data_IF_287364438271
#
_entry.id   IF_287364438271
#
_cell.length_a   1.000
_cell.length_b   1.000
_cell.length_c   1.000
_cell.angle_alpha   90.00
_cell.angle_beta   90.00
_cell.angle_gamma   90.00
#
_symmetry.space_group_name_H-M   'P 1'
#
loop_
_entity.id
_entity.type
_entity.pdbx_description
1 polymer ?
#
# COMPACT_ATOMS: atom_id res chain seq x y z
N UNK A 1 -20.33 -41.04 -95.68
CA UNK A 1 -19.84 -41.49 -94.48
C UNK A 1 -20.96 -42.16 -94.36
N UNK A 2 -20.68 -43.31 -94.29
CA UNK A 2 -21.62 -44.50 -93.79
C UNK A 2 -21.56 -44.74 -92.93
N UNK A 3 -22.54 -44.68 -91.31
CA UNK A 3 -22.33 -44.54 -90.58
C UNK A 3 -22.65 -46.39 -90.17
N UNK A 4 -21.70 -46.96 -90.20
CA UNK A 4 -21.84 -48.77 -89.83
C UNK A 4 -21.84 -49.03 -88.60
N UNK A 5 -22.98 -49.09 -87.99
CA UNK A 5 -23.39 -49.90 -87.23
C UNK A 5 -22.41 -50.34 -86.48
N UNK A 6 -21.92 -50.93 -84.80
CA UNK A 6 -20.37 -51.88 -85.12
C UNK A 6 -21.67 -53.11 -84.83
N UNK A 7 -20.64 -54.23 -85.37
CA UNK A 7 -21.47 -55.87 -85.28
C UNK A 7 -21.55 -55.98 -83.61
N UNK A 8 -20.64 -55.06 -82.68
CA UNK A 8 -21.37 -55.12 -81.51
C UNK A 8 -22.22 -54.96 -80.70
N UNK A 9 -23.00 -53.89 -81.10
CA UNK A 9 -24.44 -53.52 -80.92
C UNK A 9 -25.25 -53.77 -81.87
N UNK A 10 -25.00 -54.46 -82.56
CA UNK A 10 -26.57 -54.99 -83.09
C UNK A 10 -26.22 -56.65 -82.38
N UNK A 11 -25.46 -57.24 -81.98
CA UNK A 11 -25.59 -58.80 -81.18
C UNK A 11 -26.19 -58.04 -80.03
N UNK A 12 -25.35 -57.37 -79.17
CA UNK A 12 -26.11 -56.87 -77.71
C UNK A 12 -27.78 -56.41 -77.70
N UNK A 13 -27.92 -55.65 -79.64
CA UNK A 13 -29.79 -55.60 -79.67
C UNK A 13 -29.96 -56.98 -79.41
N UNK A 14 -29.64 -57.91 -80.49
CA UNK A 14 -30.66 -58.64 -80.64
C UNK A 14 -30.28 -59.66 -80.06
N UNK A 15 -28.96 -59.40 -78.87
CA UNK A 15 -29.69 -60.91 -77.70
C UNK A 15 -30.67 -60.53 -76.85
N UNK A 16 -30.65 -59.04 -76.55
CA UNK A 16 -31.96 -58.85 -75.84
C UNK A 16 -33.36 -58.82 -76.05
N UNK A 17 -33.24 -57.98 -77.42
CA UNK A 17 -34.76 -59.00 -78.13
C UNK A 17 -35.06 -60.66 -77.90
N UNK A 18 -33.74 -61.02 -78.16
CA UNK A 18 -34.22 -62.82 -77.77
C UNK A 18 -34.59 -63.14 -76.72
N UNK A 19 -33.94 -62.69 -75.62
CA UNK A 19 -34.28 -62.97 -74.62
C UNK A 19 -35.98 -61.84 -73.99
N UNK A 20 -35.81 -61.00 -74.24
CA UNK A 20 -37.57 -60.28 -73.92
C UNK A 20 -38.72 -60.97 -74.89
N UNK A 21 -37.94 -61.79 -75.84
CA UNK A 21 -39.22 -62.76 -77.04
C UNK A 21 -39.50 -63.75 -76.07
N UNK A 22 -38.28 -64.20 -75.60
CA UNK A 22 -38.46 -65.79 -75.19
C UNK A 22 -39.22 -65.41 -73.19
N UNK A 23 -38.86 -64.61 -72.98
CA UNK A 23 -39.55 -64.24 -71.46
C UNK A 23 -41.13 -63.71 -71.56
N UNK A 24 -41.31 -63.11 -72.36
CA UNK A 24 -42.74 -62.90 -72.96
C UNK A 24 -43.30 -64.07 -73.75
N UNK A 25 -43.07 -64.90 -74.22
CA UNK A 25 -43.36 -66.50 -74.96
C UNK A 25 -43.76 -67.11 -74.11
N UNK A 26 -42.91 -66.75 -72.41
CA UNK A 26 -43.00 -67.95 -71.03
C UNK A 26 -43.87 -67.34 -70.54
N UNK A 27 -43.92 -66.20 -70.46
CA UNK A 27 -45.04 -64.88 -69.66
C UNK A 27 -46.32 -65.03 -70.22
N UNK A 28 -46.70 -65.53 -71.35
CA UNK A 28 -47.74 -65.64 -72.25
C UNK A 28 -48.43 -67.31 -71.88
N UNK A 29 -47.60 -68.15 -72.02
CA UNK A 29 -47.58 -69.55 -71.73
C UNK A 29 -48.28 -69.90 -70.46
N UNK A 30 -47.79 -68.73 -69.37
CA UNK A 30 -48.50 -69.06 -67.69
C UNK A 30 -48.98 -68.42 -67.44
N UNK A 31 -49.66 -67.39 -68.43
CA UNK A 31 -50.10 -66.22 -68.24
C UNK A 31 -52.00 -65.92 -68.80
N UNK A 32 -52.18 -67.39 -70.06
CA UNK A 32 -53.50 -67.51 -70.31
C UNK A 32 -54.14 -68.22 -69.43
N UNK A 33 -54.85 -67.14 -68.54
CA UNK A 33 -56.06 -67.34 -67.38
C UNK A 33 -57.13 -68.36 -67.71
N UNK A 34 -57.83 -67.82 -69.10
CA UNK A 34 -59.23 -68.77 -69.49
C UNK A 34 -58.44 -69.93 -69.77
N UNK A 35 -57.83 -70.42 -70.12
CA UNK A 35 -57.24 -71.89 -70.53
C UNK A 35 -57.09 -72.55 -68.91
N UNK A 36 -56.31 -71.82 -68.22
CA UNK A 36 -56.10 -72.28 -67.34
C UNK A 36 -57.08 -72.79 -65.90
N UNK A 37 -58.22 -72.08 -66.22
CA UNK A 37 -59.32 -71.99 -65.65
C UNK A 37 -60.21 -73.15 -66.08
N UNK A 38 -60.11 -73.27 -67.07
CA UNK A 38 -61.00 -74.60 -67.90
C UNK A 38 -59.91 -75.90 -67.66
N UNK A 39 -58.82 -75.95 -67.31
CA UNK A 39 -58.55 -76.87 -66.93
C UNK A 39 -58.59 -77.45 -65.75
N UNK A 40 -58.56 -76.43 -64.42
CA UNK A 40 -58.79 -76.62 -63.36
C UNK A 40 -60.10 -76.88 -62.81
N UNK A 41 -61.12 -76.76 -63.94
CA UNK A 41 -62.85 -76.67 -63.75
C UNK A 41 -62.74 -78.13 -64.05
N UNK A 42 -62.09 -78.85 -64.91
CA UNK A 42 -61.92 -80.10 -65.55
C UNK A 42 -61.36 -81.43 -64.94
N UNK A 43 -60.03 -80.65 -63.83
CA UNK A 43 -59.64 -81.54 -63.11
C UNK A 43 -60.70 -81.65 -62.09
N UNK A 44 -61.35 -80.54 -61.77
CA UNK A 44 -62.32 -80.50 -60.33
C UNK A 44 -63.51 -81.69 -60.81
N UNK A 45 -64.33 -81.51 -62.47
CA UNK A 45 -65.35 -82.38 -62.41
C UNK A 45 -64.72 -83.66 -62.50
N UNK A 46 -63.39 -84.62 -63.18
CA UNK A 46 -63.10 -85.57 -62.90
C UNK A 46 -63.16 -85.70 -61.22
N UNK A 47 -62.25 -85.14 -60.47
CA UNK A 47 -62.19 -85.60 -58.88
C UNK A 47 -63.76 -85.63 -58.23
N UNK A 48 -64.84 -85.02 -58.73
CA UNK A 48 -66.38 -85.54 -58.37
C UNK A 48 -67.28 -86.54 -59.16
N UNK A 49 -66.54 -86.82 -60.09
CA UNK A 49 -67.10 -88.01 -60.92
C UNK A 49 -66.38 -89.11 -60.31
N UNK A 50 -64.92 -89.31 -60.15
CA UNK A 50 -64.47 -90.25 -59.79
C UNK A 50 -64.97 -90.21 -58.35
N UNK A 51 -65.97 -89.49 -57.58
CA UNK A 51 -66.44 -89.85 -55.76
C UNK A 51 -67.87 -89.80 -56.34
N UNK A 52 -68.25 -90.02 -57.51
CA UNK A 52 -69.74 -90.75 -57.37
C UNK A 52 -70.73 -89.53 -57.09
N UNK A 53 -70.49 -88.44 -57.41
CA UNK A 53 -71.02 -87.24 -57.48
C UNK A 53 -71.22 -86.48 -58.40
N UNK A 54 -72.66 -86.89 -59.03
CA UNK A 54 -72.55 -85.70 -60.26
C UNK A 54 -72.81 -84.38 -59.73
N UNK A 55 -72.17 -83.22 -59.92
CA UNK A 55 -72.06 -81.59 -60.14
C UNK A 55 -72.42 -81.21 -61.62
N UNK A 56 -73.64 -80.44 -61.29
CA UNK A 56 -73.46 -79.39 -62.90
C UNK A 56 -72.39 -79.00 -63.58
N UNK A 57 -72.46 -79.00 -64.53
CA UNK A 57 -70.78 -78.13 -64.89
C UNK A 57 -70.77 -76.75 -65.19
N UNK A 58 -72.27 -76.19 -64.87
CA UNK A 58 -72.25 -74.68 -64.80
C UNK A 58 -71.40 -74.15 -63.41
N UNK A 59 -71.84 -74.81 -62.35
CA UNK A 59 -71.72 -74.53 -60.81
C UNK A 59 -70.03 -74.72 -60.26
N UNK A 60 -69.38 -76.06 -61.14
CA UNK A 60 -68.06 -75.90 -60.81
C UNK A 60 -67.00 -74.85 -61.71
N UNK A 61 -67.82 -74.46 -62.90
CA UNK A 61 -66.77 -73.32 -63.63
C UNK A 61 -67.13 -71.47 -62.84
N UNK A 62 -68.27 -71.86 -61.82
CA UNK A 62 -68.85 -70.93 -61.32
C UNK A 62 -68.27 -70.31 -60.10
N UNK A 63 -67.43 -71.54 -59.50
CA UNK A 63 -66.94 -71.77 -58.34
C UNK A 63 -65.63 -71.60 -58.24
N UNK A 64 -64.68 -72.14 -59.78
CA UNK A 64 -63.42 -71.58 -59.95
C UNK A 64 -63.26 -69.66 -60.24
N UNK A 65 -64.42 -69.73 -61.07
CA UNK A 65 -64.09 -67.95 -61.40
C UNK A 65 -64.22 -67.60 -59.91
N UNK A 66 -65.12 -67.76 -59.03
CA UNK A 66 -65.13 -66.55 -58.11
C UNK A 66 -63.78 -66.77 -56.92
N UNK A 67 -63.37 -68.32 -56.92
CA UNK A 67 -61.68 -68.49 -56.06
C UNK A 67 -60.58 -67.58 -57.07
N UNK A 68 -60.57 -67.36 -57.95
CA UNK A 68 -59.49 -66.54 -58.31
C UNK A 68 -60.25 -65.37 -58.69
N UNK A 69 -61.03 -64.90 -58.58
CA UNK A 69 -61.69 -63.36 -58.18
C UNK A 69 -61.32 -62.43 -56.63
N UNK A 70 -61.39 -63.59 -55.58
CA UNK A 70 -61.64 -63.40 -54.42
C UNK A 70 -59.76 -63.38 -53.59
N UNK A 71 -58.53 -63.80 -54.34
CA UNK A 71 -57.48 -63.84 -53.93
C UNK A 71 -56.53 -62.71 -53.79
N UNK A 72 -57.16 -61.82 -54.75
CA UNK A 72 -55.82 -60.30 -54.63
C UNK A 72 -56.73 -59.13 -53.90
N UNK A 73 -57.68 -59.14 -52.54
CA UNK A 73 -58.20 -58.44 -52.01
C UNK A 73 -57.56 -58.79 -50.51
N UNK A 74 -56.98 -57.34 -50.25
CA UNK A 74 -56.58 -56.95 -48.80
C UNK A 74 -58.03 -56.52 -47.98
N UNK A 75 -58.13 -57.85 -46.95
CA UNK A 75 -58.62 -57.71 -45.42
C UNK A 75 -58.20 -56.90 -44.14
N UNK A 76 -58.79 -55.53 -44.24
CA UNK A 76 -57.79 -54.86 -43.19
C UNK A 76 -58.25 -55.27 -41.85
N UNK A 77 -57.40 -55.26 -41.01
CA UNK A 77 -57.55 -55.89 -39.37
C UNK A 77 -59.10 -54.53 -38.89
N UNK A 78 -60.11 -55.31 -37.97
CA UNK A 78 -61.01 -54.88 -36.89
C UNK A 78 -60.48 -53.34 -36.27
N UNK A 79 -61.72 -52.49 -35.98
CA UNK A 79 -61.83 -50.82 -35.76
C UNK A 79 -60.95 -51.16 -34.36
N UNK A 80 -59.91 -50.66 -34.19
CA UNK A 80 -59.27 -50.07 -32.32
C UNK A 80 -60.25 -48.90 -32.05
N UNK A 81 -60.96 -49.14 -30.60
CA UNK A 81 -61.11 -48.24 -29.98
C UNK A 81 -61.03 -46.48 -29.97
N UNK A 82 -62.12 -45.61 -30.39
CA UNK A 82 -61.83 -44.81 -30.06
C UNK A 82 -60.10 -43.77 -29.31
N UNK A 83 -60.71 -44.21 -27.74
CA UNK A 83 -59.90 -43.90 -26.53
C UNK A 83 -58.39 -44.51 -26.92
N UNK A 84 -58.40 -45.92 -27.35
CA UNK A 84 -56.77 -46.45 -28.13
C UNK A 84 -56.10 -45.95 -29.11
N UNK A 85 -56.88 -44.98 -29.81
CA UNK A 85 -56.35 -44.17 -30.95
C UNK A 85 -55.88 -43.05 -30.73
N UNK A 86 -56.97 -42.20 -29.26
CA UNK A 86 -55.88 -40.91 -28.98
C UNK A 86 -55.04 -41.14 -27.95
N UNK A 87 -54.79 -42.13 -27.50
CA UNK A 87 -53.64 -42.52 -26.38
C UNK A 87 -52.71 -43.06 -27.12
N UNK A 88 -52.66 -43.96 -28.30
CA UNK A 88 -51.82 -44.42 -29.64
C UNK A 88 -51.41 -43.15 -29.94
N UNK A 89 -51.93 -41.93 -30.57
CA UNK A 89 -51.32 -40.81 -30.83
C UNK A 89 -50.95 -40.06 -30.45
N UNK A 90 -51.29 -39.30 -28.70
CA UNK A 90 -50.69 -38.75 -27.77
C UNK A 90 -48.80 -39.60 -27.53
N UNK A 91 -49.62 -41.01 -27.24
CA UNK A 91 -48.09 -41.68 -27.35
C UNK A 91 -46.87 -41.88 -28.06
N UNK A 92 -47.54 -41.54 -29.56
CA UNK A 92 -46.20 -41.75 -30.67
C UNK A 92 -46.02 -40.50 -30.87
N UNK A 93 -46.76 -39.47 -30.48
CA UNK A 93 -46.43 -37.91 -30.72
C UNK A 93 -45.81 -37.23 -29.28
N UNK A 94 -45.38 -38.38 -28.26
CA UNK A 94 -44.59 -37.65 -26.88
C UNK A 94 -43.69 -37.03 -27.13
N UNK A 95 -42.75 -37.21 -27.86
CA UNK A 95 -41.42 -36.72 -28.01
C UNK A 95 -41.90 -35.10 -28.20
N UNK A 96 -43.12 -34.58 -28.88
CA UNK A 96 -43.15 -32.83 -29.23
C UNK A 96 -43.99 -32.57 -27.82
N UNK A 97 -44.51 -33.12 -27.21
CA UNK A 97 -45.70 -32.54 -25.99
C UNK A 97 -45.06 -32.96 -24.61
N UNK A 98 -44.58 -34.33 -24.68
CA UNK A 98 -44.22 -34.52 -23.01
C UNK A 98 -43.07 -33.81 -22.57
N UNK A 99 -42.02 -33.27 -23.02
CA UNK A 99 -40.98 -32.84 -22.46
C UNK A 99 -41.46 -31.34 -21.75
N UNK A 100 -42.29 -30.30 -22.66
CA UNK A 100 -42.34 -29.08 -22.27
C UNK A 100 -43.33 -28.96 -21.56
N UNK A 101 -44.45 -30.25 -21.52
CA UNK A 101 -45.47 -30.39 -20.52
C UNK A 101 -45.07 -30.39 -19.15
N UNK A 102 -44.19 -31.55 -18.73
CA UNK A 102 -43.42 -32.04 -17.95
C UNK A 102 -42.49 -31.13 -16.97
N UNK A 103 -41.49 -30.44 -18.41
CA UNK A 103 -41.10 -29.09 -17.46
C UNK A 103 -42.13 -27.87 -17.28
N UNK A 104 -43.03 -27.59 -17.45
CA UNK A 104 -43.76 -26.41 -16.98
C UNK A 104 -44.62 -27.24 -15.60
N UNK A 105 -44.97 -28.42 -15.71
CA UNK A 105 -45.46 -28.62 -14.57
C UNK A 105 -44.50 -29.08 -13.06
N UNK A 106 -43.21 -29.45 -13.42
CA UNK A 106 -41.76 -29.60 -12.71
C UNK A 106 -41.50 -27.94 -12.07
N UNK A 107 -41.66 -27.00 -12.99
CA UNK A 107 -41.19 -25.37 -12.72
C UNK A 107 -42.48 -24.55 -11.73
N UNK A 108 -43.66 -25.33 -12.16
CA UNK A 108 -45.05 -25.38 -11.05
C UNK A 108 -44.79 -25.90 -10.01
N UNK A 109 -44.90 -26.85 -10.05
CA UNK A 109 -44.69 -27.62 -8.62
C UNK A 109 -43.52 -26.99 -7.71
N UNK A 110 -42.20 -26.82 -8.49
CA UNK A 110 -41.01 -25.87 -7.86
C UNK A 110 -41.46 -24.60 -7.17
N UNK A 111 -42.14 -23.86 -8.18
CA UNK A 111 -42.74 -22.82 -7.32
C UNK A 111 -43.91 -22.94 -6.28
N UNK A 112 -44.45 -23.84 -6.30
CA UNK A 112 -45.36 -24.23 -4.81
C UNK A 112 -44.80 -24.71 -3.65
N UNK A 113 -43.81 -25.45 -4.11
CA UNK A 113 -43.11 -26.45 -2.80
C UNK A 113 -41.99 -25.79 -2.25
N UNK A 114 -41.43 -25.19 -3.47
CA UNK A 114 -40.01 -24.50 -2.66
C UNK A 114 -39.70 -23.07 -2.58
N UNK A 115 -40.55 -22.16 -3.66
CA UNK A 115 -40.62 -20.88 -3.74
C UNK A 115 -40.99 -20.25 -2.11
N UNK A 116 -42.05 -20.41 -0.87
CA UNK A 116 -42.25 -19.73 -0.58
C UNK A 116 -41.02 -20.30 1.13
N UNK A 117 -40.50 -21.72 1.00
CA UNK A 117 -39.83 -21.73 1.75
C UNK A 117 -38.19 -20.72 1.43
N UNK A 118 -37.85 -21.11 0.24
CA UNK A 118 -36.67 -19.92 -0.29
C UNK A 118 -36.90 -19.06 0.23
N UNK A 119 -38.31 -17.93 0.00
CA UNK A 119 -38.43 -16.88 -0.06
C UNK A 119 -38.29 -16.33 1.69
N UNK A 120 -38.85 -17.23 2.37
CA UNK A 120 -38.83 -17.69 4.02
C UNK A 120 -37.00 -17.41 4.53
N UNK A 121 -36.67 -18.77 3.73
CA UNK A 121 -35.27 -18.76 4.56
C UNK A 121 -34.21 -17.79 3.70
N UNK A 122 -34.29 -17.18 2.57
CA UNK A 122 -33.73 -15.94 2.25
C UNK A 122 -34.20 -14.48 2.78
N UNK A 123 -34.92 -13.93 3.33
CA UNK A 123 -35.43 -13.10 4.26
C UNK A 123 -35.22 -13.29 5.77
N UNK A 124 -35.09 -14.64 6.19
CA UNK A 124 -34.15 -14.70 7.54
C UNK A 124 -33.00 -14.54 7.23
N UNK A 125 -32.21 -15.06 6.15
CA UNK A 125 -30.46 -14.71 6.02
C UNK A 125 -30.42 -13.29 5.64
N UNK A 126 -30.95 -12.57 5.04
CA UNK A 126 -30.89 -11.09 5.07
C UNK A 126 -30.99 -9.98 6.17
N UNK A 127 -32.14 -10.90 6.96
CA UNK A 127 -32.47 -9.89 7.94
C UNK A 127 -31.13 -10.63 9.21
N UNK A 128 -30.82 -11.40 9.22
CA UNK A 128 -29.43 -11.77 10.54
C UNK A 128 -28.57 -11.43 9.88
N UNK A 129 -27.92 -10.64 8.48
CA UNK A 129 -27.25 -10.59 7.79
C UNK A 129 -27.20 -8.34 8.36
N UNK A 130 -28.85 -8.23 7.65
CA UNK A 130 -28.84 -7.17 8.09
C UNK A 130 -28.50 -6.64 9.76
N UNK A 131 -28.99 -7.42 10.70
CA UNK A 131 -28.70 -7.40 12.14
C UNK A 131 -27.16 -7.29 12.01
N UNK A 132 -26.56 -8.42 11.74
CA UNK A 132 -24.74 -8.54 11.95
C UNK A 132 -24.61 -6.93 11.97
N UNK A 133 -24.85 -6.30 10.54
CA UNK A 133 -24.27 -5.00 10.01
C UNK A 133 -24.39 -3.96 10.90
N UNK A 134 -25.89 -4.07 11.65
CA UNK A 134 -26.41 -3.10 12.83
C UNK A 134 -25.04 -3.25 13.98
N UNK A 135 -24.97 -4.35 14.31
CA UNK A 135 -24.51 -4.81 15.48
C UNK A 135 -22.78 -3.76 15.23
N UNK A 136 -22.04 -4.53 13.63
CA UNK A 136 -21.20 -4.37 13.99
C UNK A 136 -20.59 -2.56 13.63
N UNK A 137 -21.99 -2.06 13.46
CA UNK A 137 -21.89 -0.39 13.22
C UNK A 137 -21.93 0.16 14.83
N UNK A 138 -22.56 -0.75 15.79
CA UNK A 138 -22.76 -0.28 17.46
C UNK A 138 -21.42 -0.55 17.89
N UNK A 139 -20.73 -1.79 17.69
CA UNK A 139 -19.83 -1.96 17.94
C UNK A 139 -18.66 -0.64 17.39
N UNK A 140 -18.90 -0.39 16.71
CA UNK A 140 -17.72 0.56 15.90
C UNK A 140 -18.00 1.68 16.86
N UNK A 141 -19.18 2.29 17.04
CA UNK A 141 -19.49 4.01 17.48
C UNK A 141 -19.29 3.91 18.78
N UNK A 142 -19.33 2.27 19.71
CA UNK A 142 -19.01 2.77 20.96
C UNK A 142 -17.40 2.84 21.23
N UNK A 143 -16.62 1.96 20.94
CA UNK A 143 -15.32 1.96 20.58
C UNK A 143 -14.41 3.32 20.22
N UNK A 144 -15.32 3.90 19.10
CA UNK A 144 -15.40 5.56 19.04
C UNK A 144 -15.02 6.79 19.55
N UNK A 145 -15.96 6.64 20.77
CA UNK A 145 -16.41 7.03 21.73
C UNK A 145 -14.96 7.32 22.50
N UNK A 146 -14.68 6.11 22.92
CA UNK A 146 -13.07 5.50 23.49
C UNK A 146 -12.36 6.60 22.91
N UNK A 147 -12.01 6.44 21.46
CA UNK A 147 -10.72 6.60 20.58
C UNK A 147 -11.11 8.07 20.79
N UNK A 148 -11.92 8.83 20.69
CA UNK A 148 -11.96 10.42 20.62
C UNK A 148 -11.82 11.47 21.69
N UNK A 149 -11.94 10.36 23.37
CA UNK A 149 -11.82 10.71 24.44
C UNK A 149 -10.36 10.53 24.45
N UNK A 150 -9.78 9.89 24.64
CA UNK A 150 -8.33 9.47 24.35
C UNK A 150 -7.51 10.93 23.76
N UNK A 151 -8.20 10.66 22.24
CA UNK A 151 -7.33 11.73 21.48
C UNK A 151 -7.51 13.49 21.92
N UNK A 152 -8.59 13.56 22.39
CA UNK A 152 -9.22 14.82 23.07
C UNK A 152 -7.98 15.29 24.30
N UNK A 153 -7.93 14.52 25.14
CA UNK A 153 -7.23 13.98 26.37
C UNK A 153 -5.63 14.01 25.79
N UNK A 154 -5.35 13.34 24.74
CA UNK A 154 -3.70 13.65 23.82
C UNK A 154 -3.66 14.99 23.70
N UNK A 155 -4.50 15.94 23.14
CA UNK A 155 -4.34 17.10 22.66
C UNK A 155 -4.69 17.89 23.75
N UNK A 156 -5.41 17.67 24.93
CA UNK A 156 -5.37 19.13 25.85
C UNK A 156 -4.12 18.70 26.81
N UNK A 157 -3.40 17.78 26.81
CA UNK A 157 -2.24 17.66 27.72
C UNK A 157 -1.13 17.98 26.42
N UNK A 158 -1.23 17.93 25.43
CA UNK A 158 -0.26 18.46 24.42
C UNK A 158 -0.13 20.19 24.23
N UNK A 159 -1.04 20.69 24.10
CA UNK A 159 -1.45 21.90 23.93
C UNK A 159 -0.94 23.09 25.39
N UNK A 160 -1.29 22.08 26.29
CA UNK A 160 -0.71 22.37 27.89
C UNK A 160 1.02 22.52 27.86
N UNK A 161 1.45 21.72 27.29
CA UNK A 161 3.12 22.36 27.04
C UNK A 161 3.60 23.50 26.35
N UNK A 162 4.12 23.95 26.92
CA UNK A 162 4.78 25.11 26.28
C UNK A 162 5.86 25.47 25.24
N UNK A 163 6.36 24.08 25.27
CA UNK A 163 7.18 23.84 24.04
C UNK A 163 6.39 23.35 23.15
N UNK A 164 5.79 22.33 22.89
CA UNK A 164 5.09 22.09 21.65
C UNK A 164 3.76 23.16 21.59
N UNK A 165 3.37 24.05 22.47
CA UNK A 165 2.64 24.91 21.83
C UNK A 165 3.72 26.34 21.27
N UNK A 166 4.35 26.77 20.99
CA UNK A 166 5.69 26.41 20.47
C UNK A 166 5.88 26.52 18.91
N UNK A 167 5.49 25.40 18.69
CA UNK A 167 6.13 24.46 17.31
C UNK A 167 5.30 24.87 16.54
N UNK A 168 5.89 25.24 15.00
CA UNK A 168 5.41 25.91 13.78
C UNK A 168 4.49 24.21 13.47
N UNK A 169 5.53 23.28 13.44
CA UNK A 169 4.75 21.78 13.01
C UNK A 169 3.31 21.44 14.20
N UNK A 170 3.40 21.83 15.38
CA UNK A 170 2.18 21.68 16.36
C UNK A 170 1.34 22.58 16.00
N UNK A 171 1.43 23.58 15.47
CA UNK A 171 0.09 24.65 15.17
C UNK A 171 -0.54 23.93 14.12
N UNK A 172 0.24 23.58 13.12
CA UNK A 172 -0.78 22.49 12.09
C UNK A 172 -1.60 21.68 12.46
N UNK A 173 -0.33 21.20 12.92
CA UNK A 173 -1.83 19.76 13.81
C UNK A 173 -2.53 19.90 14.77
N UNK A 174 -2.53 20.81 15.64
CA UNK A 174 -3.64 21.48 16.36
C UNK A 174 -5.13 21.89 15.62
N UNK A 175 -4.76 23.04 14.58
CA UNK A 175 -5.64 23.32 13.77
C UNK A 175 -6.44 22.30 12.81
N UNK A 176 -5.76 21.20 12.34
CA UNK A 176 -6.16 19.74 11.57
C UNK A 176 -7.15 18.91 13.02
N UNK A 177 -6.77 19.40 13.97
CA UNK A 177 -7.48 18.24 15.26
C UNK A 177 -8.60 18.95 15.38
N UNK A 178 -9.11 19.92 15.50
CA UNK A 178 -10.57 20.55 15.26
C UNK A 178 -11.57 19.53 14.69
N UNK A 179 -11.33 19.76 13.37
CA UNK A 179 -12.35 19.11 12.25
C UNK A 179 -12.40 17.36 11.91
N UNK A 180 -11.33 17.12 12.69
CA UNK A 180 -10.74 15.87 13.41
C UNK A 180 -12.40 15.31 14.41
N UNK A 181 -11.94 16.23 15.48
CA UNK A 181 -12.74 15.82 16.27
C UNK A 181 -14.39 16.03 16.20
N UNK A 182 -14.43 16.90 15.61
CA UNK A 182 -15.95 17.42 15.13
C UNK A 182 -16.68 16.74 14.27
N UNK A 183 -15.94 15.87 13.11
CA UNK A 183 -16.45 14.48 12.34
C UNK A 183 -16.47 13.18 13.63
N UNK A 184 -16.01 13.46 14.41
CA UNK A 184 -15.39 12.11 15.54
C UNK A 184 -17.11 12.58 16.57
N UNK A 185 -17.16 13.55 17.30
CA UNK A 185 -18.40 13.63 17.59
C UNK A 185 -19.84 13.90 17.00
N UNK A 186 -19.87 14.35 15.23
CA UNK A 186 -20.91 13.82 14.56
C UNK A 186 -21.16 12.37 15.10
N UNK A 187 -20.57 11.77 14.46
CA UNK A 187 -20.34 9.84 14.44
C UNK A 187 -20.70 9.22 15.59
N UNK A 188 -20.67 10.06 17.08
CA UNK A 188 -21.75 9.78 18.18
C UNK A 188 -23.23 9.44 18.24
N UNK A 189 -23.63 10.43 17.12
CA UNK A 189 -24.79 11.03 17.36
C UNK A 189 -25.81 10.02 16.24
N UNK A 190 -24.54 8.58 15.37
CA UNK A 190 -25.56 8.19 14.57
C UNK A 190 -26.08 7.02 15.33
N UNK A 191 -27.43 7.41 15.21
CA UNK A 191 -28.75 6.67 16.43
C UNK A 191 -29.10 5.35 15.28
N UNK A 192 -28.51 4.06 15.62
CA UNK A 192 -28.85 2.72 15.55
C UNK A 192 -30.15 1.88 15.77
N UNK A 193 -30.94 1.31 15.26
CA UNK A 193 -32.41 0.37 15.86
C UNK A 193 -31.16 -0.61 16.22
N UNK A 194 -31.94 -0.75 17.55
CA UNK A 194 -31.51 -1.87 18.40
C UNK A 194 -31.92 -3.63 17.80
N UNK A 195 -32.98 -3.91 17.27
CA UNK A 195 -32.97 -4.69 16.01
C UNK A 195 -33.97 -4.67 14.79
N UNK A 196 -33.76 -5.28 13.74
CA UNK A 196 -33.95 -5.16 12.15
C UNK A 196 -34.62 -5.39 12.07
N UNK A 197 -35.97 -4.57 11.86
CA UNK A 197 -37.34 -5.47 11.25
C UNK A 197 -37.73 -6.30 9.72
N UNK A 198 -38.35 -6.67 9.42
CA UNK A 198 -38.59 -7.19 8.10
C UNK A 198 -39.23 -6.34 7.29
N UNK A 199 -39.86 -5.10 7.79
CA UNK A 199 -40.37 -3.80 6.86
C UNK A 199 -38.85 -2.90 7.07
N UNK A 200 -37.93 -2.76 7.70
CA UNK A 200 -37.24 -1.87 7.57
C UNK A 200 -35.53 -2.62 7.39
N UNK A 201 -34.91 -3.30 7.06
CA UNK A 201 -34.48 -4.26 7.02
C UNK A 201 -33.18 -3.48 5.95
N UNK A 202 -33.87 -2.85 4.54
CA UNK A 202 -32.78 -2.90 3.45
C UNK A 202 -32.46 -1.51 3.83
N UNK A 203 -33.24 -0.59 4.23
CA UNK A 203 -33.03 0.86 5.01
C UNK A 203 -31.98 1.02 6.48
N UNK A 204 -32.08 -0.15 7.17
CA UNK A 204 -31.50 -0.13 8.05
C UNK A 204 -29.67 -0.54 7.63
N UNK A 205 -30.07 -1.79 7.18
CA UNK A 205 -28.45 -2.30 6.29
C UNK A 205 -27.80 -1.24 5.94
N UNK A 206 -28.41 0.03 5.04
CA UNK A 206 -27.75 0.68 4.15
C UNK A 206 -27.20 1.92 5.08
N UNK A 207 -28.16 2.34 6.06
CA UNK A 207 -27.50 2.93 7.23
C UNK A 207 -26.53 2.41 7.54
N UNK A 208 -26.50 0.90 8.47
CA UNK A 208 -25.14 0.49 8.79
C UNK A 208 -24.14 0.52 8.03
N UNK A 209 -24.16 0.25 7.07
CA UNK A 209 -23.04 0.36 5.95
C UNK A 209 -22.70 1.45 5.48
N UNK A 210 -23.13 2.62 5.40
CA UNK A 210 -22.90 4.01 5.74
C UNK A 210 -22.14 4.38 6.83
N UNK A 211 -22.77 3.90 7.88
CA UNK A 211 -22.06 4.43 9.59
C UNK A 211 -20.90 3.96 9.38
N UNK A 212 -20.72 2.25 8.87
CA UNK A 212 -19.30 1.34 9.26
C UNK A 212 -17.91 2.18 8.28
N UNK A 213 -19.13 2.65 7.03
CA UNK A 213 -17.71 3.19 6.16
C UNK A 213 -17.11 4.40 7.14
N UNK A 214 -18.21 5.39 7.30
CA UNK A 214 -17.40 7.00 7.73
C UNK A 214 -17.20 6.29 9.27
N UNK A 215 -17.24 5.83 10.12
CA UNK A 215 -16.42 5.17 11.17
C UNK A 215 -15.27 4.47 11.16
N UNK A 216 -14.67 3.76 10.36
CA UNK A 216 -13.79 3.65 9.88
C UNK A 216 -12.92 4.46 9.43
N UNK A 217 -13.17 5.31 8.55
CA UNK A 217 -12.61 6.90 8.19
C UNK A 217 -12.31 7.78 8.69
N UNK A 218 -13.03 7.80 9.92
CA UNK A 218 -12.86 8.69 11.12
C UNK A 218 -11.87 7.83 12.24
N UNK A 219 -12.15 6.99 12.51
CA UNK A 219 -11.37 6.05 12.90
C UNK A 219 -9.76 6.53 12.45
N UNK A 220 -9.48 5.60 11.18
CA UNK A 220 -8.40 6.26 10.37
C UNK A 220 -7.83 7.56 10.36
N UNK A 221 -8.93 8.38 10.21
CA UNK A 221 -8.18 9.75 10.12
C UNK A 221 -7.64 10.31 12.04
N UNK A 222 -8.42 9.79 13.22
CA UNK A 222 -8.42 10.18 14.47
C UNK A 222 -6.41 9.21 14.79
N UNK A 223 -6.64 8.31 14.02
CA UNK A 223 -5.32 7.13 14.12
C UNK A 223 -3.78 8.10 13.96
N UNK A 224 -4.24 8.72 12.30
CA UNK A 224 -3.22 8.99 11.67
C UNK A 224 -2.99 10.34 12.55
N UNK A 225 -3.93 11.44 13.13
CA UNK A 225 -3.38 12.44 13.72
C UNK A 225 -2.70 11.77 15.16
N UNK A 226 -3.29 11.19 15.87
CA UNK A 226 -2.73 10.03 16.91
C UNK A 226 -1.09 10.42 16.93
N UNK A 227 -0.98 9.55 15.45
CA UNK A 227 0.81 9.37 15.13
C UNK A 227 1.51 10.26 14.99
N UNK A 228 0.78 11.78 14.57
CA UNK A 228 1.27 12.83 14.72
C UNK A 228 1.82 13.49 15.65
N UNK A 229 0.89 13.32 16.51
CA UNK A 229 0.57 13.52 17.97
C UNK A 229 1.89 13.13 18.52
N UNK A 230 2.06 11.87 18.74
CA UNK A 230 2.98 10.97 18.80
C UNK A 230 4.09 11.03 18.86
N UNK A 231 4.30 11.52 17.46
CA UNK A 231 5.61 12.22 16.33
C UNK A 231 6.19 13.46 17.35
N UNK A 232 5.79 14.78 17.39
CA UNK A 232 5.69 15.48 18.01
C UNK A 232 5.86 15.77 19.60
N UNK A 233 5.19 14.76 20.58
CA UNK A 233 5.83 14.57 21.53
C UNK A 233 7.05 14.02 21.96
N UNK A 234 7.94 12.90 21.32
CA UNK A 234 8.86 12.13 21.00
C UNK A 234 9.92 13.43 20.69
N UNK A 235 9.35 14.20 19.70
CA UNK A 235 10.73 15.16 19.14
C UNK A 235 10.60 16.31 20.14
N UNK A 236 9.88 16.73 21.45
CA UNK A 236 9.65 17.61 22.49
C UNK A 236 10.53 16.82 23.71
N UNK A 237 10.51 15.51 23.54
CA UNK A 237 10.99 14.73 24.72
C UNK A 237 12.56 14.28 24.30
N UNK A 238 13.02 14.06 22.92
CA UNK A 238 14.39 14.30 22.56
C UNK A 238 14.85 15.88 23.46
N UNK A 239 14.37 17.07 22.68
CA UNK A 239 14.96 18.22 23.14
C UNK A 239 14.65 18.56 24.34
N UNK A 240 14.29 18.52 25.45
CA UNK A 240 13.52 18.24 26.54
C UNK A 240 15.14 18.79 27.87
N UNK A 241 15.85 17.66 27.44
CA UNK A 241 16.89 17.17 28.70
C UNK A 241 17.90 18.99 28.16
N UNK A 242 18.33 19.08 26.86
CA UNK A 242 19.19 20.32 26.50
C UNK A 242 18.31 21.56 26.94
N UNK A 243 17.12 21.62 27.07
CA UNK A 243 16.80 22.87 27.96
C UNK A 243 17.35 23.07 29.42
N UNK A 244 17.51 21.82 30.01
CA UNK A 244 17.63 22.24 31.34
C UNK A 244 19.13 21.97 31.67
N UNK A 245 20.06 21.06 30.55
CA UNK A 245 21.42 21.40 30.06
C UNK A 245 21.60 22.74 30.30
N UNK A 246 20.62 23.56 28.91
CA UNK A 246 21.62 25.18 29.41
C UNK A 246 20.59 26.15 30.42
N UNK A 247 19.89 25.31 30.99
CA UNK A 247 19.62 26.74 32.57
C UNK A 247 20.69 25.86 33.27
N UNK A 248 21.32 24.82 33.54
CA UNK A 248 22.28 24.65 34.72
C UNK A 248 23.42 25.02 33.94
N UNK A 249 24.14 24.87 32.38
CA UNK A 249 25.07 26.06 32.30
C UNK A 249 24.57 27.44 32.35
N UNK A 250 23.98 28.18 32.09
CA UNK A 250 23.95 29.55 32.53
C UNK A 250 24.10 29.97 33.98
N UNK A 251 23.34 29.14 34.80
CA UNK A 251 23.62 29.31 36.04
C UNK A 251 25.33 28.59 36.59
N UNK A 252 25.66 27.75 35.82
CA UNK A 252 27.05 27.57 36.40
C UNK A 252 28.11 28.85 36.15
N UNK A 253 27.94 29.26 34.83
CA UNK A 253 28.37 30.29 34.55
C UNK A 253 28.25 31.37 35.54
N UNK A 254 27.15 32.05 35.51
CA UNK A 254 26.61 32.70 37.00
C UNK A 254 27.43 32.78 37.88
N UNK A 255 27.08 31.87 38.85
CA UNK A 255 28.16 31.25 39.73
C UNK A 255 29.55 31.50 39.97
N UNK A 256 30.11 31.45 38.93
CA UNK A 256 31.82 31.71 38.65
C UNK A 256 31.97 33.50 38.70
N UNK A 257 30.97 34.46 38.97
CA UNK A 257 31.42 35.78 39.03
C UNK A 257 31.89 36.12 38.49
N UNK A 258 31.92 36.19 36.71
CA UNK A 258 32.41 36.37 35.79
C UNK A 258 32.19 38.16 35.61
N UNK A 259 34.05 38.93 34.88
CA UNK A 259 33.32 40.32 34.87
C UNK A 259 32.64 40.41 33.81
N UNK A 260 31.86 41.53 33.60
CA UNK A 260 30.38 41.61 32.38
C UNK A 260 31.23 40.97 30.99
N UNK A 261 32.39 41.57 30.80
CA UNK A 261 33.04 41.14 29.23
C UNK A 261 33.49 39.90 29.34
N UNK A 262 33.47 39.32 30.15
CA UNK A 262 34.00 37.94 30.01
C UNK A 262 32.67 36.93 29.90
N UNK A 263 31.82 37.18 31.10
CA UNK A 263 30.25 36.57 30.63
C UNK A 263 29.40 36.89 29.69
N UNK A 264 30.02 38.45 28.54
CA UNK A 264 29.32 38.31 27.76
C UNK A 264 30.19 37.58 26.24
N UNK A 265 31.13 36.54 26.88
CA UNK A 265 31.76 35.80 25.93
C UNK A 265 30.76 34.68 25.60
N UNK A 266 30.38 34.31 26.83
CA UNK A 266 29.33 33.09 26.55
C UNK A 266 27.58 33.46 25.96
N UNK A 267 27.26 34.93 26.32
CA UNK A 267 26.16 35.09 25.29
C UNK A 267 25.39 34.69 24.01
N UNK A 268 27.10 34.28 22.97
CA UNK A 268 26.28 34.02 22.19
C UNK A 268 26.63 32.39 21.59
N UNK A 269 26.85 31.70 22.41
CA UNK A 269 26.89 30.38 22.68
C UNK A 269 25.41 30.33 23.29
N UNK A 270 25.26 30.67 24.32
CA UNK A 270 24.01 30.29 24.87
C UNK A 270 22.71 30.89 23.30
N UNK A 271 22.88 31.88 23.03
CA UNK A 271 21.85 31.64 21.87
C UNK A 271 21.97 30.83 21.13
N UNK A 272 22.97 30.25 20.38
CA UNK A 272 23.47 29.25 19.13
C UNK A 272 22.53 28.05 20.27
N UNK A 273 22.55 28.05 21.62
CA UNK A 273 21.99 26.58 21.69
C UNK A 273 20.52 26.62 21.92
N UNK A 274 19.73 27.95 22.83
CA UNK A 274 18.85 28.24 22.42
C UNK A 274 17.83 28.66 21.21
N UNK A 275 18.40 28.93 20.28
CA UNK A 275 17.88 28.79 18.72
C UNK A 275 18.28 27.46 18.34
N UNK A 276 19.16 26.40 18.47
CA UNK A 276 19.00 24.89 18.80
C UNK A 276 17.99 24.04 19.22
N UNK A 277 17.21 24.45 20.24
CA UNK A 277 16.74 23.98 20.79
C UNK A 277 15.01 24.66 20.12
N UNK A 278 14.87 25.47 20.05
CA UNK A 278 13.68 25.93 19.12
C UNK A 278 13.16 25.75 17.75
N UNK A 279 14.08 25.01 17.06
CA UNK A 279 14.36 24.34 16.14
C UNK A 279 14.41 23.25 15.73
N UNK A 280 14.17 22.53 17.27
CA UNK A 280 14.15 20.74 17.77
C UNK A 280 15.29 20.28 17.10
N UNK A 281 16.22 21.37 17.21
CA UNK A 281 18.22 20.36 16.59
C UNK A 281 19.17 20.23 18.02
N UNK A 282 18.78 18.74 17.95
CA UNK A 282 19.34 18.01 19.52
C UNK A 282 20.55 17.77 19.11
N UNK A 283 20.88 17.88 17.98
CA UNK A 283 22.79 18.05 17.47
C UNK A 283 23.57 18.96 17.59
N UNK A 284 22.82 20.20 17.03
CA UNK A 284 23.13 21.17 17.28
C UNK A 284 23.41 21.87 18.87
N UNK A 285 22.46 21.75 19.74
CA UNK A 285 22.29 21.72 20.75
C UNK A 285 23.44 20.89 21.77
N UNK A 286 23.73 19.84 21.50
CA UNK A 286 24.69 19.03 21.90
C UNK A 286 25.98 19.83 21.85
N UNK A 287 26.46 19.69 20.96
CA UNK A 287 27.56 21.00 20.11
C UNK A 287 27.68 22.45 20.84
N UNK A 288 26.57 23.00 20.58
CA UNK A 288 26.73 24.01 21.16
C UNK A 288 27.19 24.37 23.06
N UNK A 289 26.30 23.20 23.29
CA UNK A 289 26.73 22.84 24.66
C UNK A 289 27.97 22.63 25.33
N UNK A 290 28.66 21.91 24.04
CA UNK A 290 30.37 21.18 24.12
C UNK A 290 30.93 22.74 24.22
N UNK A 291 30.64 23.75 23.61
CA UNK A 291 31.38 24.62 22.90
C UNK A 291 31.48 25.89 24.58
N UNK A 292 30.06 25.48 24.91
CA UNK A 292 29.77 26.55 26.18
C UNK A 292 30.85 25.96 27.48
N UNK A 293 30.99 24.47 27.93
CA UNK A 293 31.53 23.80 28.72
C UNK A 293 32.94 24.20 28.63
N UNK A 294 33.33 24.02 26.56
CA UNK A 294 34.82 23.94 26.99
C UNK A 294 35.48 25.74 27.38
N UNK A 295 34.27 26.42 26.90
CA UNK A 295 35.07 27.93 27.17
C UNK A 295 34.67 28.11 28.98
N UNK A 296 33.81 27.24 29.36
CA UNK A 296 33.95 27.29 31.02
C UNK A 296 35.20 26.97 31.61
N UNK A 297 35.37 25.70 31.05
CA UNK A 297 36.68 24.68 31.56
C UNK A 297 37.88 25.87 31.88
N UNK A 298 38.06 26.58 30.29
CA UNK A 298 39.38 27.65 30.28
C UNK A 298 39.10 28.86 31.33
N UNK A 299 37.53 29.46 31.32
CA UNK A 299 37.21 30.54 32.42
C UNK A 299 37.64 30.10 33.83
N UNK A 300 37.37 28.86 34.22
CA UNK A 300 37.35 28.06 35.93
C UNK A 300 39.15 27.93 35.56
N UNK A 301 40.10 27.64 35.28
CA UNK A 301 41.40 26.75 35.11
C UNK A 301 42.03 27.82 34.95
N UNK A 302 42.97 28.36 36.34
CA UNK A 302 43.82 29.58 35.83
C UNK A 302 45.07 29.13 34.67
N UNK A 303 45.50 29.54 34.19
CA UNK A 303 46.66 29.95 33.44
C UNK A 303 47.50 30.25 33.20
N UNK A 304 48.87 30.40 33.13
CA UNK A 304 50.29 30.94 32.31
C UNK A 304 49.96 31.72 31.19
N UNK A 305 50.52 32.74 30.41
CA UNK A 305 50.70 32.37 29.08
C UNK A 305 52.19 32.82 29.00
N UNK A 306 52.88 31.72 28.24
CA UNK A 306 54.91 31.65 27.80
C UNK A 306 54.63 31.75 26.79
N UNK A 307 55.90 32.43 26.39
CA UNK A 307 56.83 32.17 25.08
C UNK A 307 57.31 30.62 24.71
N UNK A 308 57.17 30.25 24.08
CA UNK A 308 57.60 29.15 23.36
C UNK A 308 58.84 28.79 23.35
N UNK A 309 59.68 28.42 23.90
CA UNK A 309 60.98 27.77 24.30
C UNK A 309 61.44 26.34 24.31
N UNK A 310 61.80 26.18 22.56
CA UNK A 310 62.47 24.80 22.82
C UNK A 310 63.11 24.70 21.48
N UNK A 311 64.25 23.83 21.29
CA UNK A 311 64.93 23.43 20.26
C UNK A 311 64.21 23.01 19.04
N UNK A 312 64.50 24.04 17.61
CA UNK A 312 63.58 23.39 16.81
C UNK A 312 62.42 24.29 16.49
N UNK A 313 61.96 24.87 17.15
CA UNK A 313 60.70 25.84 17.10
C UNK A 313 60.52 27.09 17.31
N UNK A 314 59.77 27.84 16.41
CA UNK A 314 60.26 29.27 16.31
C UNK A 314 59.54 29.57 17.54
N UNK A 315 59.79 30.96 18.20
CA UNK A 315 59.49 31.79 19.48
C UNK A 315 59.24 33.16 19.19
N UNK A 316 59.33 33.54 17.86
CA UNK A 316 58.89 34.87 17.77
C UNK A 316 59.19 34.76 15.68
N UNK A 317 58.30 35.56 15.55
CA UNK A 317 57.92 36.27 14.02
C UNK A 317 57.70 37.25 14.05
N UNK A 318 58.22 38.16 12.75
CA UNK A 318 58.17 39.39 11.98
C UNK A 318 57.48 39.36 10.84
N UNK A 319 55.87 40.05 10.61
CA UNK A 319 55.09 40.12 9.97
C UNK A 319 55.44 41.55 9.20
N UNK A 320 55.29 41.88 8.22
CA UNK A 320 54.62 42.31 7.45
C UNK A 320 53.45 42.83 6.89
N UNK A 321 52.23 43.01 8.26
CA UNK A 321 50.77 43.28 8.14
C UNK A 321 50.31 44.25 9.24
N UNK A 322 50.28 45.24 8.48
CA UNK A 322 50.04 46.31 8.59
C UNK A 322 49.46 47.33 7.38
N UNK A 323 48.01 48.12 7.90
CA UNK A 323 47.55 48.67 6.52
C UNK A 323 48.39 50.12 6.18
N UNK A 324 49.33 50.04 6.97
CA UNK A 324 50.43 51.11 7.06
C UNK A 324 51.50 51.20 6.63
N UNK A 325 52.13 49.50 6.02
CA UNK A 325 52.90 48.93 5.44
C UNK A 325 54.35 48.91 6.64
N UNK A 326 54.00 49.08 7.95
CA UNK A 326 54.62 48.52 9.05
C UNK A 326 54.64 47.49 9.37
N UNK A 327 56.34 47.00 9.89
CA UNK A 327 56.71 45.94 10.44
C UNK A 327 55.78 45.42 11.90
N UNK A 328 55.26 44.37 12.29
CA UNK A 328 54.39 44.18 13.13
C UNK A 328 55.06 42.88 13.99
N UNK A 329 55.21 42.85 15.21
CA UNK A 329 56.67 41.51 16.17
C UNK A 329 55.22 40.92 17.15
N UNK A 330 55.67 39.71 16.48
CA UNK A 330 54.73 38.68 17.70
C UNK A 330 55.69 37.87 18.41
N UNK A 331 55.47 37.38 19.77
CA UNK A 331 55.92 36.71 19.93
C UNK A 331 55.11 35.01 20.20
N UNK A 332 55.37 33.98 19.77
CA UNK A 332 54.78 32.98 19.94
C UNK A 332 54.42 32.17 21.33
N UNK A 333 53.34 32.04 21.44
CA UNK A 333 53.21 31.25 23.12
C UNK A 333 51.99 30.20 23.45
N UNK A 334 52.44 29.95 24.45
CA UNK A 334 51.55 28.62 25.03
C UNK A 334 50.55 29.15 26.07
N UNK A 335 49.15 28.98 25.94
CA UNK A 335 48.46 28.90 27.15
C UNK A 335 49.06 27.44 28.48
N UNK A 336 49.49 28.06 29.44
CA UNK A 336 49.91 26.33 30.56
C UNK A 336 49.03 26.14 31.94
N UNK A 337 48.47 25.42 32.05
CA UNK A 337 48.01 25.29 33.32
C UNK A 337 49.03 24.63 34.63
N UNK A 338 47.98 24.81 35.74
CA UNK A 338 49.39 24.46 36.86
C UNK A 338 50.14 23.37 37.11
N UNK A 339 49.63 22.42 36.02
CA UNK A 339 50.50 20.92 35.70
C UNK A 339 52.05 21.28 34.90
N UNK A 340 51.69 22.28 34.21
CA UNK A 340 52.33 23.17 33.07
C UNK A 340 51.93 22.18 31.42
N UNK A 341 50.55 21.83 31.77
CA UNK A 341 50.15 21.42 30.08
C UNK A 341 49.46 21.98 29.52
N UNK A 342 49.77 22.17 28.01
CA UNK A 342 49.30 23.68 27.41
C UNK A 342 47.30 23.25 26.75
N UNK A 343 46.80 24.43 27.47
CA UNK A 343 45.88 24.46 27.16
C UNK A 343 45.22 25.48 25.80
N UNK A 344 44.47 24.59 24.83
CA UNK A 344 44.03 25.58 23.70
C UNK A 344 43.03 26.54 24.06
N UNK A 345 43.38 27.95 23.60
CA UNK A 345 42.60 28.80 24.01
C UNK A 345 42.00 29.31 22.65
N UNK A 346 40.19 30.01 22.32
CA UNK A 346 39.84 30.41 21.42
C UNK A 346 40.47 31.88 20.79
N UNK A 347 41.22 31.72 20.23
CA UNK A 347 41.85 33.27 19.83
C UNK A 347 41.65 33.68 18.36
N UNK A 348 41.04 34.72 18.00
CA UNK A 348 40.90 35.47 17.19
C UNK A 348 42.01 36.11 16.10
N UNK A 349 42.52 35.35 15.14
CA UNK A 349 43.25 36.02 14.50
C UNK A 349 43.01 37.44 13.43
N UNK A 350 44.03 38.48 13.69
CA UNK A 350 44.17 39.55 13.40
C UNK A 350 43.97 39.79 11.98
N UNK A 351 44.79 39.30 11.16
CA UNK A 351 44.69 38.94 9.58
C UNK A 351 43.80 38.44 9.49
N UNK A 352 42.57 36.92 9.81
CA UNK A 352 41.46 36.53 8.86
C UNK A 352 40.21 36.58 9.61
N UNK A 353 40.45 37.23 10.49
CA UNK A 353 39.16 37.20 11.36
C UNK A 353 38.74 36.10 12.16
N UNK A 354 39.86 34.96 11.85
CA UNK A 354 38.93 33.23 12.34
C UNK A 354 39.22 33.30 14.03
N UNK A 355 38.30 32.89 14.06
CA UNK A 355 38.42 32.50 16.10
C UNK A 355 38.22 30.97 15.54
N UNK A 356 39.72 29.81 16.30
CA UNK A 356 40.02 29.13 16.43
C UNK A 356 40.44 28.29 17.70
N UNK A 357 40.11 27.09 18.22
CA UNK A 357 41.88 26.88 19.22
C UNK A 357 42.71 26.45 18.96
N UNK A 358 43.86 27.12 19.17
CA UNK A 358 44.84 27.15 19.33
C UNK A 358 45.95 26.63 20.31
N UNK A 359 46.61 25.92 20.26
CA UNK A 359 47.75 25.45 21.32
C UNK A 359 48.86 26.46 21.42
N UNK A 360 49.37 26.91 20.23
CA UNK A 360 50.32 28.28 20.31
C UNK A 360 49.76 29.34 19.13
N UNK A 361 49.67 30.54 19.41
CA UNK A 361 49.71 31.44 18.62
C UNK A 361 50.68 32.49 19.12
N UNK A 362 50.80 33.88 18.17
CA UNK A 362 51.58 34.75 18.14
C UNK A 362 50.75 36.14 18.82
N UNK A 363 51.17 36.48 20.15
CA UNK A 363 51.13 37.71 20.44
C UNK A 363 51.84 38.90 20.24
N UNK A 364 51.34 39.73 19.97
CA UNK A 364 51.63 41.35 19.57
C UNK A 364 52.43 41.99 20.74
N UNK A 365 54.07 42.17 20.31
CA UNK A 365 54.78 43.05 21.33
C UNK A 365 55.16 43.97 20.38
N UNK A 366 55.56 44.86 21.15
CA UNK A 366 56.90 46.12 20.64
C UNK A 366 57.71 45.63 20.35
N UNK A 367 58.45 46.09 19.31
CA UNK A 367 59.86 45.87 19.05
C UNK A 367 61.02 45.60 19.78
N UNK A 368 61.13 46.75 21.00
CA UNK A 368 61.98 46.51 22.00
C UNK A 368 61.95 44.76 22.62
N UNK A 369 60.28 44.48 23.17
CA UNK A 369 60.61 42.95 23.68
C UNK A 369 60.97 42.15 22.58
N UNK A 370 60.49 41.75 21.28
CA UNK A 370 60.92 41.05 20.39
C UNK A 370 62.33 40.84 19.43
N UNK A 371 63.22 42.20 20.15
CA UNK A 371 64.75 42.16 19.78
C UNK A 371 64.99 41.21 21.01
N UNK A 372 64.90 41.92 22.27
CA UNK A 372 65.61 41.27 23.14
C UNK A 372 65.17 39.80 23.28
N UNK A 373 63.91 39.10 23.26
CA UNK A 373 64.13 37.48 23.10
C UNK A 373 64.61 37.36 22.12
N UNK A 374 64.76 37.86 20.91
CA UNK A 374 65.57 37.44 19.78
C UNK A 374 67.21 37.24 19.99
N UNK A 375 67.32 38.55 20.35
CA UNK A 375 68.88 38.27 20.85
C UNK A 375 69.33 36.99 21.95
N UNK A 376 68.32 37.07 23.06
CA UNK A 376 68.54 35.97 23.68
C UNK A 376 68.86 34.63 23.60
N UNK A 377 67.68 34.50 22.49
CA UNK A 377 67.53 33.10 21.91
C UNK A 377 68.62 32.51 20.85
N UNK A 378 69.13 33.58 20.30
CA UNK A 378 70.38 33.55 19.56
C UNK A 378 71.91 32.88 20.07
N UNK A 379 71.41 33.32 21.72
CA UNK A 379 72.70 33.16 22.36
C UNK A 379 72.94 31.77 22.66
N UNK A 380 71.85 31.19 23.03
CA UNK A 380 72.02 30.12 23.46
C UNK A 380 70.14 28.50 23.04
N UNK A 381 69.96 29.16 21.82
CA UNK A 381 68.30 28.56 21.81
C UNK A 381 67.37 28.61 22.70
N UNK A 382 67.35 29.40 23.47
CA UNK A 382 66.48 29.49 24.69
C UNK A 382 66.32 31.07 24.54
N UNK A 383 64.51 31.04 25.20
CA UNK A 383 64.38 32.24 25.61
C UNK A 383 63.71 31.88 26.97
N UNK A 384 64.57 33.09 27.27
CA UNK A 384 64.88 33.17 29.23
C UNK A 384 63.64 33.60 30.28
N UNK A 385 63.24 35.10 29.66
CA UNK A 385 62.39 35.79 29.84
C UNK A 385 60.80 35.21 29.53
N UNK A 386 60.05 34.26 29.54
CA UNK A 386 58.93 33.85 28.77
C UNK A 386 57.87 34.11 29.17
N UNK A 387 57.66 34.75 30.78
CA UNK A 387 56.46 35.33 31.21
C UNK A 387 55.64 36.04 30.71
N UNK A 388 54.47 35.93 29.56
CA UNK A 388 53.81 37.37 28.81
C UNK A 388 52.87 37.56 29.59
N UNK A 389 51.89 36.76 30.47
CA UNK A 389 50.58 37.09 31.48
C UNK A 389 50.10 36.07 31.85
N UNK A 390 49.21 36.27 33.15
CA UNK A 390 48.87 35.03 33.92
C UNK A 390 46.83 35.41 33.85
N UNK A 391 45.96 34.51 33.50
CA UNK A 391 44.38 34.78 33.13
C UNK A 391 44.70 33.81 35.02
N UNK A 392 43.70 34.68 36.26
CA UNK A 392 42.92 34.19 36.91
C UNK A 392 42.38 33.05 36.97
N UNK A 393 41.87 32.41 37.60
CA UNK A 393 40.70 31.42 37.71
C UNK A 393 39.28 32.42 37.67
N UNK A 394 38.02 31.62 37.17
CA UNK A 394 36.84 32.07 36.88
C UNK A 394 37.27 33.24 36.65
N UNK A 395 38.07 33.87 35.43
CA UNK A 395 38.54 34.85 34.11
C UNK A 395 38.77 34.43 32.74
N UNK A 396 38.39 35.33 31.76
CA UNK A 396 38.92 34.95 30.69
C UNK A 396 39.69 35.62 29.96
N UNK A 397 39.97 36.77 30.71
CA UNK A 397 41.02 37.97 30.34
C UNK A 397 42.51 37.57 31.15
N UNK A 398 42.98 38.00 30.52
CA UNK A 398 44.97 38.18 30.32
C UNK A 398 45.22 38.98 31.11
N UNK A 399 45.74 39.15 32.75
CA UNK A 399 46.91 40.03 32.80
C UNK A 399 48.22 40.19 32.35
N UNK A 400 48.65 41.03 31.24
CA UNK A 400 49.61 41.30 30.88
C UNK A 400 50.66 42.02 31.70
N UNK A 401 52.05 40.88 31.50
CA UNK A 401 53.34 41.96 32.04
C UNK A 401 53.28 42.96 31.61
N UNK A 402 53.13 44.26 32.43
CA UNK A 402 54.00 45.49 32.17
C UNK A 402 54.72 45.87 31.12
N UNK A 403 54.83 46.21 30.00
CA UNK A 403 55.94 46.57 29.11
C UNK A 403 56.21 46.48 27.71
N UNK A 404 56.10 44.50 27.62
CA UNK A 404 56.28 43.67 25.97
C UNK A 404 55.41 43.64 25.91
N UNK A 405 54.05 43.49 26.62
CA UNK A 405 52.37 43.30 25.47
C UNK A 405 51.30 44.41 25.78
N UNK A 406 50.52 45.11 25.15
CA UNK A 406 49.41 45.72 24.91
C UNK A 406 48.50 45.80 25.97
N UNK A 407 47.70 46.02 26.59
CA UNK A 407 46.51 45.98 27.49
C UNK A 407 45.85 45.25 26.53
N UNK A 408 45.48 44.91 25.19
CA UNK A 408 45.06 43.86 24.60
C UNK A 408 45.83 44.11 23.11
N UNK A 409 46.70 42.93 23.10
CA UNK A 409 47.14 42.63 22.14
C UNK A 409 46.52 41.97 20.86
N UNK A 410 46.80 42.12 19.57
CA UNK A 410 46.62 41.59 18.11
C UNK A 410 47.21 39.78 18.77
N UNK A 411 46.00 39.07 17.93
CA UNK A 411 46.71 37.51 18.29
C UNK A 411 46.84 37.17 16.38
N UNK A 412 48.09 36.47 15.79
CA UNK A 412 48.30 35.71 14.80
C UNK A 412 48.01 34.18 15.04
N UNK A 413 47.24 33.37 13.77
CA UNK A 413 47.70 31.96 14.04
C UNK A 413 48.78 31.59 13.12
N UNK A 414 49.25 32.05 12.02
CA UNK A 414 49.93 31.59 11.09
C UNK A 414 51.04 32.09 11.19
N UNK A 415 52.34 31.49 10.76
CA UNK A 415 53.97 31.75 10.58
C UNK A 415 55.16 31.32 10.12
#
# INVERSE_FOLDING_TARGET
MSNVVSLSEQMGAMALIDEMRFSQAELQKQLDLPRHRLRVAEQIREFYRAKGIEVEDALVEEGVRNFFANRLTYQAPAPVGTLAKLLARAYITRGRWLVPTVGVLGVGLWAILVAPSFSAFSAQASLSAAQGRVDEARELVASHAGQREQLEKRVSTLKADVLVANLPAARQVFEQTGPVLESARAAERITLPLHVTEQSYKEDSKLAASAVKSLKKDSADMKALATQLDALSAQTDTIRPWLTKLQDAQEQVRKMGLSNADAGQFQPLFAKVDQAVRVMDATAAEQGLKEVEQLRAIAATPLTLEVVSRTGEKSMVERNFDPTGGKSWYLLAEALDASGNVVPLPITSVETGERRYASMFGVRVNQATYQAAKNDKQADGLVDDRLMGKKAANSLSFAFVKGPVKTKPDYILEW
#
